data_IF_957917423974
#
_entry.id   IF_957917423974
#
_cell.length_a   1.000
_cell.length_b   1.000
_cell.length_c   1.000
_cell.angle_alpha   90.00
_cell.angle_beta   90.00
_cell.angle_gamma   90.00
#
_symmetry.space_group_name_H-M   'P 1'
#
loop_
_entity.id
_entity.type
_entity.pdbx_description
1 polymer ?
#
# COMPACT_ATOMS: atom_id res chain seq x y z
N UNK A 1 40.42 58.31 -1.06
CA UNK A 1 39.74 56.68 -1.16
C UNK A 1 38.48 56.53 -1.10
N UNK A 2 38.02 56.48 -2.39
CA UNK A 2 36.67 56.59 -2.51
C UNK A 2 36.12 55.42 -3.28
N UNK A 3 35.19 54.25 -3.34
CA UNK A 3 35.26 53.33 -3.77
C UNK A 3 33.78 53.57 -4.52
N UNK A 4 34.28 53.44 -5.63
CA UNK A 4 32.98 53.31 -6.82
C UNK A 4 31.90 52.42 -6.60
N UNK A 5 30.51 52.29 -6.46
CA UNK A 5 29.61 50.77 -6.44
C UNK A 5 29.27 50.95 -7.92
N UNK A 6 29.55 49.48 -8.58
CA UNK A 6 29.03 48.80 -9.87
C UNK A 6 27.85 48.37 -9.33
N UNK A 7 26.53 49.17 -10.75
CA UNK A 7 25.24 48.76 -10.38
C UNK A 7 25.43 47.54 -11.50
N UNK A 8 25.01 45.95 -11.14
CA UNK A 8 24.34 45.02 -12.20
C UNK A 8 22.93 45.40 -12.36
N UNK A 9 22.09 45.35 -13.72
CA UNK A 9 20.90 45.39 -13.87
C UNK A 9 20.47 43.98 -14.12
N UNK A 10 19.83 43.30 -12.97
CA UNK A 10 18.93 42.10 -13.01
C UNK A 10 17.75 42.16 -13.44
N UNK A 11 18.20 41.51 -15.11
CA UNK A 11 16.81 41.55 -15.82
C UNK A 11 16.96 40.08 -16.34
N UNK A 12 15.87 38.64 -15.39
CA UNK A 12 15.08 37.66 -15.85
C UNK A 12 14.20 37.50 -15.50
N UNK A 13 13.01 37.58 -16.19
CA UNK A 13 11.31 37.23 -16.38
C UNK A 13 11.86 35.75 -16.05
N UNK A 14 11.29 35.05 -14.36
CA UNK A 14 10.94 33.49 -14.86
C UNK A 14 9.02 33.54 -13.96
N UNK A 15 8.48 33.62 -15.81
CA UNK A 15 7.11 33.23 -15.21
C UNK A 15 7.20 31.72 -14.62
N UNK A 16 6.41 31.62 -13.41
CA UNK A 16 6.11 31.16 -12.61
C UNK A 16 4.48 29.95 -13.28
N UNK A 17 4.66 29.62 -14.46
CA UNK A 17 3.65 28.64 -15.04
C UNK A 17 3.24 27.71 -14.23
N UNK A 18 2.90 27.50 -13.20
CA UNK A 18 2.16 26.50 -12.19
C UNK A 18 1.49 25.91 -13.17
N UNK A 19 1.45 24.37 -13.76
CA UNK A 19 0.78 23.80 -14.15
C UNK A 19 -0.02 22.88 -13.27
N UNK A 20 -1.35 23.67 -13.17
CA UNK A 20 -2.53 23.37 -12.03
C UNK A 20 -3.12 21.94 -13.07
N UNK A 21 -1.85 20.98 -13.16
CA UNK A 21 -2.43 19.45 -13.93
C UNK A 21 -3.87 19.56 -12.59
N UNK A 22 -5.03 19.21 -13.10
CA UNK A 22 -6.32 18.57 -12.40
C UNK A 22 -5.87 17.27 -12.09
N UNK A 23 -5.14 16.63 -10.93
CA UNK A 23 -4.91 15.29 -10.16
C UNK A 23 -6.43 14.68 -10.21
N UNK A 24 -6.58 14.31 -11.28
CA UNK A 24 -8.22 13.16 -11.22
C UNK A 24 -7.40 11.77 -10.34
N UNK A 25 -7.64 12.39 -9.12
CA UNK A 25 -7.91 11.11 -7.95
C UNK A 25 -8.88 10.64 -8.06
N UNK A 26 -9.16 9.57 -8.31
CA UNK A 26 -10.66 8.28 -8.44
C UNK A 26 -11.26 8.63 -7.43
N UNK A 27 -11.94 8.91 -7.26
CA UNK A 27 -13.01 8.37 -6.03
C UNK A 27 -12.45 7.38 -4.95
N UNK A 28 -11.29 7.80 -3.72
CA UNK A 28 -11.52 7.46 -2.54
C UNK A 28 -11.26 6.01 -2.67
N UNK A 29 -9.84 5.65 -2.90
CA UNK A 29 -9.36 3.92 -2.51
C UNK A 29 -9.41 3.65 -1.45
N UNK A 30 -9.78 2.80 -0.45
CA UNK A 30 -9.76 2.79 1.08
C UNK A 30 -7.80 2.68 1.17
N UNK A 31 -7.78 3.10 2.47
CA UNK A 31 -6.39 3.16 2.56
C UNK A 31 -5.43 2.23 2.69
N UNK A 32 -4.31 2.23 1.82
CA UNK A 32 -3.51 0.73 1.89
C UNK A 32 -2.84 1.11 3.40
N UNK A 33 -2.97 0.00 4.21
CA UNK A 33 -2.29 0.09 5.59
C UNK A 33 -0.88 -0.86 5.47
N UNK A 34 -0.96 -1.76 4.65
CA UNK A 34 0.85 -2.39 4.34
C UNK A 34 0.92 -3.41 3.02
N UNK A 35 1.61 -3.30 2.60
CA UNK A 35 1.90 -4.25 1.23
C UNK A 35 2.83 -5.26 1.38
N UNK A 36 3.10 -6.01 0.32
CA UNK A 36 4.22 -6.53 0.64
C UNK A 36 4.46 -7.72 -0.90
N UNK A 37 5.44 -7.77 -1.54
CA UNK A 37 5.94 -8.64 -2.83
C UNK A 37 6.03 -9.90 -2.79
N UNK A 38 5.82 -10.49 -3.52
CA UNK A 38 6.20 -12.30 -3.44
C UNK A 38 7.65 -12.34 -4.47
N UNK A 39 7.96 -12.72 -4.19
CA UNK A 39 9.25 -13.69 -5.70
C UNK A 39 8.40 -13.81 -6.90
N UNK A 40 7.34 -14.25 -7.06
CA UNK A 40 6.50 -14.19 -8.57
C UNK A 40 5.83 -13.02 -8.81
N UNK A 41 6.41 -11.73 -8.23
CA UNK A 41 6.45 -10.42 -8.49
C UNK A 41 4.68 -10.15 -8.47
N UNK A 42 3.57 -10.88 -7.37
CA UNK A 42 2.47 -10.66 -7.20
C UNK A 42 2.83 -9.62 -5.83
N UNK A 43 1.80 -8.07 -5.57
CA UNK A 43 1.51 -7.38 -5.15
C UNK A 43 0.23 -7.56 -4.16
N UNK A 44 0.69 -7.63 -2.46
CA UNK A 44 -0.29 -8.16 -1.90
C UNK A 44 -0.74 -6.86 -1.01
N UNK A 45 -1.83 -6.39 -0.97
CA UNK A 45 -2.18 -4.79 -0.42
C UNK A 45 -3.41 -5.06 0.17
N UNK A 46 -3.31 -4.72 1.99
CA UNK A 46 -3.69 -4.63 3.04
C UNK A 46 -4.79 -3.29 3.19
N UNK A 47 -5.99 -3.31 3.29
CA UNK A 47 -7.18 -2.34 2.73
C UNK A 47 -7.68 -2.05 3.89
N UNK A 48 -7.80 -1.22 4.26
CA UNK A 48 -8.65 -0.80 5.96
C UNK A 48 -9.93 -1.76 5.49
N UNK A 49 -10.30 -2.09 6.41
CA UNK A 49 -11.91 -2.36 6.87
C UNK A 49 -12.76 -1.66 7.00
N UNK A 50 -13.71 -1.52 6.09
CA UNK A 50 -14.88 0.19 6.85
C UNK A 50 -15.62 -0.27 7.68
N UNK A 51 -15.09 -0.07 8.89
CA UNK A 51 -15.57 -0.05 10.43
C UNK A 51 -14.89 -0.23 11.26
N UNK A 52 -13.50 -0.02 10.75
CA UNK A 52 -12.43 0.60 12.30
C UNK A 52 -12.76 -0.38 13.62
N UNK A 53 -13.63 -1.98 13.64
CA UNK A 53 -13.61 -2.78 14.61
C UNK A 53 -12.51 -3.49 14.85
N UNK A 54 -11.50 -3.68 15.73
CA UNK A 54 -10.42 -4.66 15.79
C UNK A 54 -10.55 -6.05 15.34
N UNK A 55 -12.38 -6.89 15.18
CA UNK A 55 -12.41 -8.02 15.32
C UNK A 55 -13.03 -8.59 13.84
N UNK A 56 -12.84 -7.15 12.41
CA UNK A 56 -13.28 -7.03 11.45
C UNK A 56 -11.78 -7.94 10.64
N UNK A 57 -12.71 -8.89 9.83
CA UNK A 57 -11.31 -9.43 8.55
C UNK A 57 -10.71 -8.44 8.10
N UNK A 58 -9.23 -8.45 7.94
CA UNK A 58 -8.91 -7.77 7.16
C UNK A 58 -8.56 -8.07 5.70
N UNK A 59 -8.85 -6.69 5.20
CA UNK A 59 -8.95 -7.48 4.02
C UNK A 59 -7.61 -7.44 2.82
N UNK A 60 -7.04 -7.97 1.85
CA UNK A 60 -6.61 -8.28 1.06
C UNK A 60 -6.24 -8.21 -0.14
N UNK A 61 -6.71 -7.64 -1.30
CA UNK A 61 -5.92 -7.23 -2.64
C UNK A 61 -4.86 -7.97 -3.46
N UNK A 62 -5.03 -8.96 -3.93
CA UNK A 62 -3.59 -9.71 -4.37
C UNK A 62 -3.69 -9.45 -5.86
N UNK A 63 -2.46 -8.81 -6.27
CA UNK A 63 -2.39 -8.32 -7.80
C UNK A 63 -1.25 -8.40 -8.30
N UNK A 64 -1.80 -9.45 -9.74
CA UNK A 64 -0.12 -9.69 -10.56
C UNK A 64 0.59 -8.95 -10.71
N UNK A 65 1.68 -9.86 -11.29
CA UNK A 65 2.60 -9.02 -11.62
C UNK A 65 2.66 -7.83 -12.93
N UNK A 66 1.15 -8.10 -13.79
CA UNK A 66 0.78 -7.24 -14.69
C UNK A 66 0.18 -6.26 -14.15
N UNK A 67 -0.31 -5.86 -13.27
CA UNK A 67 -0.93 -4.66 -12.09
C UNK A 67 -2.42 -5.05 -11.84
N UNK A 68 -2.84 -6.72 -12.97
CA UNK A 68 -4.17 -6.72 -12.59
C UNK A 68 -4.60 -7.21 -11.53
N UNK A 69 -5.95 -6.99 -10.98
CA UNK A 69 -6.27 -7.54 -9.34
C UNK A 69 -6.63 -9.26 -9.56
N UNK A 70 -5.67 -9.53 -9.94
CA UNK A 70 -6.24 -11.38 -9.27
C UNK A 70 -7.39 -11.92 -8.28
N UNK A 71 -6.97 -11.59 -7.24
CA UNK A 71 -7.89 -12.02 -5.74
C UNK A 71 -8.06 -11.17 -4.74
N UNK A 72 -9.16 -11.50 -4.04
CA UNK A 72 -9.52 -10.98 -3.06
C UNK A 72 -9.44 -12.08 -1.99
N UNK A 73 -8.93 -11.67 -0.37
CA UNK A 73 -8.42 -12.53 0.43
C UNK A 73 -9.17 -11.85 1.88
N UNK A 74 -10.10 -12.66 2.68
CA UNK A 74 -10.24 -12.09 3.74
C UNK A 74 -9.17 -12.84 4.82
N UNK A 75 -8.32 -11.96 5.71
CA UNK A 75 -7.84 -12.91 6.97
C UNK A 75 -8.45 -12.78 7.86
N UNK A 76 -8.64 -14.28 8.63
CA UNK A 76 -8.85 -14.28 9.95
C UNK A 76 -8.79 -12.92 10.98
N UNK A 77 -9.52 -13.01 12.30
CA UNK A 77 -9.28 -11.59 12.93
C UNK A 77 -7.65 -11.87 13.40
N UNK A 78 -6.63 -10.62 13.94
CA UNK A 78 -5.36 -11.20 14.41
C UNK A 78 -4.42 -11.90 13.86
N UNK A 79 -4.59 -12.24 12.38
CA UNK A 79 -3.70 -12.30 11.64
C UNK A 79 -3.00 -11.63 10.67
N UNK A 80 -1.77 -11.32 10.88
CA UNK A 80 -1.09 -10.38 9.73
C UNK A 80 -0.36 -11.75 8.46
N UNK A 81 -0.77 -11.24 7.52
CA UNK A 81 0.01 -11.66 6.24
C UNK A 81 1.36 -11.17 5.88
N UNK A 82 2.79 -12.31 6.04
CA UNK A 82 4.08 -11.79 6.09
C UNK A 82 4.94 -12.72 4.40
N UNK A 83 4.27 -13.23 4.27
CA UNK A 83 5.22 -13.70 2.65
C UNK A 83 3.47 -15.18 1.94
N UNK A 84 4.31 -14.92 1.29
CA UNK A 84 2.89 -16.12 0.04
C UNK A 84 4.05 -16.62 -1.28
N UNK A 85 3.56 -17.56 -1.79
CA UNK A 85 4.24 -18.96 -2.47
C UNK A 85 3.20 -19.39 -3.27
N UNK A 86 2.90 -19.50 -4.26
CA UNK A 86 1.50 -20.09 -5.08
C UNK A 86 0.73 -19.84 -4.26
N UNK A 87 0.16 -21.07 -3.72
CA UNK A 87 -1.34 -20.88 -2.94
C UNK A 87 -0.96 -21.07 -1.55
N UNK A 88 0.33 -20.88 -0.95
CA UNK A 88 0.58 -20.96 0.35
C UNK A 88 0.88 -19.38 1.14
N UNK A 89 -0.29 -18.88 1.98
CA UNK A 89 0.53 -17.99 2.77
C UNK A 89 0.64 -18.56 4.21
N UNK A 90 2.20 -17.44 4.35
CA UNK A 90 2.45 -17.21 6.03
C UNK A 90 2.13 -15.95 6.36
N UNK A 91 1.55 -16.37 7.88
CA UNK A 91 1.46 -15.16 8.65
C UNK A 91 1.80 -15.35 10.11
N UNK A 92 1.84 -14.47 10.76
CA UNK A 92 1.85 -14.03 12.22
C UNK A 92 0.63 -13.83 12.81
N UNK A 93 0.08 -14.98 14.02
CA UNK A 93 -0.86 -14.51 14.65
C UNK A 93 -0.40 -14.27 15.97
N UNK A 94 -1.28 -14.20 17.02
CA UNK A 94 -1.43 -14.16 18.53
C UNK A 94 -2.01 -14.93 19.43
N UNK A 95 -1.53 -15.23 20.63
CA UNK A 95 -2.12 -16.17 21.30
C UNK A 95 -3.38 -15.12 22.23
N UNK A 96 -4.08 -15.79 23.38
CA UNK A 96 -4.43 -15.25 24.45
C UNK A 96 -3.43 -14.51 25.16
N UNK A 97 -2.17 -14.72 24.89
CA UNK A 97 -1.06 -14.37 26.19
C UNK A 97 -0.39 -13.84 25.13
N UNK A 98 -0.80 -13.31 24.13
CA UNK A 98 -0.11 -12.43 23.28
C UNK A 98 1.14 -12.67 22.79
N UNK A 99 1.27 -14.35 23.10
CA UNK A 99 2.46 -15.32 22.37
C UNK A 99 2.42 -14.94 20.57
N UNK A 100 3.63 -14.64 19.80
CA UNK A 100 3.34 -14.57 18.89
C UNK A 100 3.70 -16.22 18.00
N UNK A 101 2.99 -16.57 16.98
CA UNK A 101 2.68 -18.08 16.44
C UNK A 101 2.82 -17.49 14.77
N UNK A 102 3.33 -18.78 14.32
CA UNK A 102 3.75 -18.60 12.57
C UNK A 102 2.41 -19.69 12.51
N UNK A 103 1.88 -18.59 11.42
CA UNK A 103 0.10 -19.69 10.83
C UNK A 103 0.84 -19.99 9.13
N UNK A 104 0.50 -20.95 8.54
CA UNK A 104 0.81 -21.34 7.06
C UNK A 104 -1.07 -21.10 6.87
N UNK A 105 -1.91 -21.04 5.87
CA UNK A 105 -2.78 -21.37 5.05
C UNK A 105 -2.58 -21.32 4.12
N UNK A 106 -3.11 -22.41 3.26
CA UNK A 106 -3.46 -22.62 1.93
C UNK A 106 -4.52 -21.80 1.14
N UNK A 107 -4.75 -21.09 0.23
CA UNK A 107 -6.07 -20.44 -0.91
C UNK A 107 -6.76 -21.77 -1.06
N UNK A 108 -7.84 -21.50 -0.72
CA UNK A 108 -8.68 -22.09 -1.44
C UNK A 108 -9.35 -21.63 -2.75
N UNK A 109 -10.46 -22.51 -3.31
CA UNK A 109 -11.20 -22.28 -4.51
C UNK A 109 -11.59 -20.95 -3.99
N UNK A 110 -12.10 -19.91 -4.37
CA UNK A 110 -13.26 -18.93 -4.72
C UNK A 110 -14.71 -19.56 -4.29
N UNK A 111 -14.55 -19.23 -3.56
CA UNK A 111 -16.18 -19.44 -3.02
C UNK A 111 -17.46 -18.17 -3.64
N UNK A 112 -17.76 -19.29 -5.10
CA UNK A 112 -19.05 -18.25 -5.46
C UNK A 112 -20.45 -18.31 -5.58
#
# INVERSE_FOLDING_TARGET
>A
MTRGSASCPRTANSSDTSATGESIIPGYYPPVRSLFVTHEGRVWLRLDSEGGHDDAADEWVVVGPDGTPEFRIGAPPGVTFKAAQGDRVWGTGKTEMDIPYIVLYELGPARN
#
